data_IF_194085530567
#
_entry.id   IF_194085530567
#
_cell.length_a   1.000
_cell.length_b   1.000
_cell.length_c   1.000
_cell.angle_alpha   90.00
_cell.angle_beta   90.00
_cell.angle_gamma   90.00
#
_symmetry.space_group_name_H-M   'P 1'
#
loop_
_entity.id
_entity.type
_entity.pdbx_description
1 polymer ?
#
# COMPACT_ATOMS: atom_id res chain seq x y z
N UNK A 1 -10.79 2.12 12.85
CA UNK A 1 -9.12 1.14 13.85
C UNK A 1 -9.57 -0.15 13.64
N UNK A 2 -10.37 -0.43 13.76
CA UNK A 2 -10.59 -1.91 14.02
C UNK A 2 -10.74 -2.71 12.63
N UNK A 3 -11.77 -2.20 12.03
CA UNK A 3 -12.92 -2.97 10.58
C UNK A 3 -12.42 -2.48 9.22
N UNK A 4 -11.86 -0.85 9.31
CA UNK A 4 -11.59 -0.31 8.18
C UNK A 4 -10.08 -1.27 7.31
N UNK A 5 -10.54 -0.51 5.83
CA UNK A 5 -8.94 -1.22 5.54
C UNK A 5 -7.57 -0.55 6.12
N UNK A 6 -6.67 -1.50 6.33
CA UNK A 6 -5.31 -0.77 6.85
C UNK A 6 -5.49 -1.05 8.45
N UNK A 7 -7.05 -1.30 9.12
CA UNK A 7 -7.00 -1.47 10.36
C UNK A 7 -6.31 -3.09 11.13
N UNK A 8 -6.83 -3.14 12.39
CA UNK A 8 -6.51 -4.44 13.00
C UNK A 8 -6.92 -5.76 12.27
N UNK A 9 -8.32 -5.78 12.30
CA UNK A 9 -8.76 -6.72 10.96
C UNK A 9 -7.82 -7.27 9.93
N UNK A 10 -6.82 -6.43 9.12
CA UNK A 10 -6.16 -6.83 8.17
C UNK A 10 -5.01 -7.79 8.61
N UNK A 11 -4.22 -7.27 9.58
CA UNK A 11 -3.68 -7.90 10.34
C UNK A 11 -3.86 -9.26 11.07
N UNK A 12 -5.01 -9.36 11.46
CA UNK A 12 -5.03 -10.57 11.74
C UNK A 12 -5.52 -11.54 11.05
N UNK A 13 -6.33 -10.39 9.32
CA UNK A 13 -5.94 -12.23 7.75
C UNK A 13 -4.64 -12.38 7.79
N UNK A 14 -3.74 -11.41 7.97
CA UNK A 14 -2.40 -11.84 8.03
C UNK A 14 -1.86 -13.21 9.11
N UNK A 15 -2.24 -13.06 10.41
CA UNK A 15 -1.67 -13.92 11.38
C UNK A 15 -2.64 -15.11 10.96
N UNK A 16 -3.76 -15.28 10.83
CA UNK A 16 -4.75 -16.12 10.49
C UNK A 16 -4.24 -16.97 9.13
N UNK A 17 -4.05 -16.18 7.94
CA UNK A 17 -3.06 -17.13 7.31
C UNK A 17 -2.06 -17.71 7.34
N UNK A 18 -0.74 -17.15 7.82
CA UNK A 18 0.06 -17.46 8.68
C UNK A 18 0.34 -18.84 9.40
N UNK A 19 -0.80 -18.95 10.24
CA UNK A 19 -1.55 -19.95 11.43
C UNK A 19 -1.34 -21.43 10.27
N UNK A 20 -2.38 -20.85 9.90
CA UNK A 20 -2.82 -21.68 9.06
C UNK A 20 -2.25 -22.79 7.56
N UNK A 21 -1.18 -21.56 7.08
CA UNK A 21 -0.47 -22.47 6.07
C UNK A 21 0.64 -23.23 6.91
N UNK A 22 1.22 -22.15 7.94
CA UNK A 22 2.14 -23.89 9.02
C UNK A 22 1.49 -24.60 9.18
N UNK A 23 0.34 -24.52 9.67
CA UNK A 23 -0.52 -26.23 9.93
C UNK A 23 -0.11 -27.11 9.23
N UNK A 24 -0.63 -26.65 7.90
CA UNK A 24 -0.63 -27.73 6.67
C UNK A 24 0.77 -28.16 5.78
N UNK A 25 1.49 -27.85 5.70
CA UNK A 25 3.15 -27.83 5.65
C UNK A 25 4.15 -28.07 6.34
N UNK A 26 3.99 -28.49 7.57
CA UNK A 26 4.40 -28.66 8.89
C UNK A 26 6.23 -28.64 9.01
N UNK A 27 5.91 -27.40 8.05
CA UNK A 27 7.62 -26.34 8.14
C UNK A 27 7.26 -24.44 8.74
N UNK A 28 7.84 -24.67 9.68
CA UNK A 28 7.31 -23.08 10.85
C UNK A 28 8.66 -21.91 9.54
N UNK A 29 9.46 -22.82 8.67
CA UNK A 29 10.67 -22.17 8.28
C UNK A 29 10.22 -21.49 6.73
N UNK A 30 8.87 -21.92 5.89
CA UNK A 30 8.16 -21.42 4.74
C UNK A 30 7.73 -19.93 5.23
N UNK A 31 7.63 -19.44 6.65
CA UNK A 31 7.31 -17.94 7.31
C UNK A 31 7.67 -17.14 5.93
N UNK A 32 9.57 -17.20 6.44
CA UNK A 32 10.30 -16.01 5.47
C UNK A 32 9.92 -15.69 4.16
N UNK A 33 9.25 -16.64 3.38
CA UNK A 33 9.04 -16.81 2.13
C UNK A 33 7.38 -16.49 1.48
N UNK A 34 6.63 -15.94 2.63
CA UNK A 34 5.53 -15.59 2.24
C UNK A 34 5.27 -13.84 3.10
N UNK A 35 6.39 -13.26 4.04
CA UNK A 35 6.47 -12.12 4.43
C UNK A 35 7.87 -11.92 4.77
N UNK A 36 8.37 -11.05 4.12
CA UNK A 36 9.76 -10.52 4.72
C UNK A 36 10.10 -9.85 5.50
N UNK A 37 11.55 -10.30 6.31
CA UNK A 37 11.35 -9.28 7.63
C UNK A 37 11.53 -7.95 7.87
N UNK A 38 11.60 -7.14 6.52
CA UNK A 38 11.15 -5.30 6.45
C UNK A 38 9.45 -5.25 6.12
N UNK A 39 8.83 -6.52 5.74
CA UNK A 39 7.32 -5.77 5.56
C UNK A 39 6.96 -6.28 7.53
N UNK A 40 7.44 -7.41 7.86
CA UNK A 40 7.15 -7.41 9.26
C UNK A 40 7.18 -6.46 10.40
N UNK A 41 8.87 -5.93 9.98
CA UNK A 41 8.73 -4.63 10.75
C UNK A 41 7.98 -3.18 10.68
N UNK A 42 7.60 -3.81 9.68
CA UNK A 42 7.13 -2.47 9.04
C UNK A 42 5.85 -2.30 9.89
N UNK A 43 4.55 -3.81 9.78
CA UNK A 43 3.74 -3.95 10.45
C UNK A 43 3.74 -4.29 11.74
N UNK A 44 4.90 -4.58 12.46
CA UNK A 44 4.86 -4.73 14.48
C UNK A 44 4.72 -2.98 13.80
N UNK A 45 5.45 -1.97 13.82
CA UNK A 45 5.46 -1.00 13.63
C UNK A 45 4.10 0.00 13.85
N UNK A 46 3.35 -0.20 12.61
CA UNK A 46 1.98 0.03 12.57
C UNK A 46 0.55 -0.45 13.30
N UNK A 47 1.18 -1.70 13.98
CA UNK A 47 0.12 -2.44 14.74
C UNK A 47 0.45 -1.92 15.74
N UNK A 48 1.37 -1.89 16.78
CA UNK A 48 1.58 -0.79 17.43
C UNK A 48 1.20 0.31 17.37
N UNK A 49 1.25 1.19 16.77
CA UNK A 49 0.78 2.90 16.90
C UNK A 49 -0.79 2.47 16.27
N UNK A 50 -1.76 1.75 15.85
CA UNK A 50 -2.73 1.38 15.60
C UNK A 50 -3.27 1.37 17.53
N UNK A 51 -2.76 0.35 18.07
CA UNK A 51 -2.84 -0.46 19.31
C UNK A 51 -2.60 0.81 20.39
N UNK A 52 -2.51 2.07 20.63
CA UNK A 52 -1.96 2.72 21.04
C UNK A 52 -3.29 3.54 20.59
N UNK A 53 -3.59 3.97 19.37
CA UNK A 53 -4.86 4.98 18.97
C UNK A 53 -6.13 4.32 19.70
N UNK A 54 -6.04 2.93 19.70
CA UNK A 54 -7.64 1.98 20.55
C UNK A 54 -7.35 1.92 21.58
N UNK A 55 -6.12 1.70 22.40
CA UNK A 55 -5.87 2.32 23.50
C UNK A 55 -6.35 3.39 24.18
N UNK A 56 -6.29 4.64 23.66
CA UNK A 56 -6.36 5.95 24.43
C UNK A 56 -7.86 6.18 23.63
N UNK A 57 -8.74 5.86 22.87
CA UNK A 57 -9.81 5.70 22.24
C UNK A 57 -10.43 5.17 23.63
N UNK A 58 -10.56 3.91 23.56
CA UNK A 58 -11.40 3.25 24.47
C UNK A 58 -11.52 4.14 25.96
N UNK A 59 -9.73 4.45 26.44
CA UNK A 59 -9.69 5.29 28.01
C UNK A 59 -10.45 6.40 27.52
N UNK A 60 -10.47 6.86 26.16
CA UNK A 60 -11.66 8.52 26.56
C UNK A 60 -13.42 7.90 26.32
N UNK A 61 -13.17 7.08 25.92
CA UNK A 61 -14.88 7.13 25.73
C UNK A 61 -15.73 6.04 27.02
N UNK A 62 -14.67 5.79 27.97
CA UNK A 62 -14.42 4.84 28.57
C UNK A 62 -15.54 3.68 28.67
N UNK A 63 -15.59 3.14 27.63
CA UNK A 63 -16.46 1.48 27.03
C UNK A 63 -15.58 1.11 25.71
N UNK A 64 -15.94 0.04 25.10
CA UNK A 64 -15.47 -0.50 23.58
C UNK A 64 -15.97 0.94 22.47
N UNK A 65 -14.81 1.27 22.10
CA UNK A 65 -15.17 2.01 20.80
C UNK A 65 -14.00 1.41 19.88
N UNK A 66 -14.16 1.73 18.51
CA UNK A 66 -13.41 1.36 17.26
C UNK A 66 -13.37 2.85 16.23
N UNK A 67 -14.49 3.65 16.41
CA UNK A 67 -14.59 5.03 15.49
C UNK A 67 -13.83 5.62 16.38
N UNK A 68 -12.81 6.73 15.53
CA UNK A 68 -12.50 7.91 15.77
C UNK A 68 -13.02 9.06 15.71
N UNK A 69 -14.23 9.05 16.16
CA UNK A 69 -14.83 10.02 15.61
C UNK A 69 -14.14 11.30 16.30
N UNK A 70 -14.43 12.89 15.45
CA UNK A 70 -14.40 13.60 15.57
C UNK A 70 -13.88 14.35 17.32
N UNK A 71 -14.83 14.32 18.17
CA UNK A 71 -14.63 14.91 19.40
C UNK A 71 -13.58 13.80 20.04
N UNK A 72 -13.27 12.80 20.12
CA UNK A 72 -12.07 11.89 20.29
C UNK A 72 -10.74 12.12 19.78
N UNK A 73 -11.09 12.47 18.47
CA UNK A 73 -9.54 13.25 17.75
C UNK A 73 -8.56 14.42 18.53
N UNK A 74 -9.55 15.45 19.03
CA UNK A 74 -9.32 16.56 19.50
C UNK A 74 -8.71 15.72 20.78
N UNK A 75 -9.05 15.21 21.81
CA UNK A 75 -8.43 14.93 23.23
C UNK A 75 -7.40 14.00 22.95
N UNK A 76 -7.53 13.03 22.04
CA UNK A 76 -6.53 11.68 22.04
C UNK A 76 -5.53 12.88 21.36
N UNK A 77 -5.60 13.60 19.99
CA UNK A 77 -4.31 14.33 19.74
C UNK A 77 -3.35 14.81 20.76
N UNK A 78 -4.40 16.40 21.37
CA UNK A 78 -3.45 16.35 22.81
C UNK A 78 -2.67 16.01 23.39
N UNK A 79 -3.46 15.08 23.78
CA UNK A 79 -2.90 14.10 24.58
C UNK A 79 -1.53 13.24 24.21
N UNK A 80 -1.63 13.03 23.02
CA UNK A 80 -0.59 12.19 21.99
C UNK A 80 0.99 13.81 21.63
N UNK A 81 0.35 15.14 21.68
CA UNK A 81 0.90 16.25 21.58
C UNK A 81 0.86 16.95 22.14
N UNK A 82 1.21 17.11 23.79
CA UNK A 82 1.32 17.95 24.41
C UNK A 82 1.72 19.51 24.22
N UNK A 83 3.17 19.30 23.56
CA UNK A 83 3.86 20.43 22.77
C UNK A 83 2.85 21.39 21.87
N UNK A 84 2.17 21.27 21.16
CA UNK A 84 1.58 21.70 19.87
C UNK A 84 0.37 22.34 20.44
N UNK A 85 1.00 24.16 20.60
CA UNK A 85 -0.30 24.87 20.66
C UNK A 85 -1.83 24.84 20.09
N UNK A 86 -1.50 24.57 19.02
CA UNK A 86 -2.55 24.31 18.04
C UNK A 86 -3.13 23.20 18.05
N UNK A 87 -4.38 23.21 18.63
CA UNK A 87 -4.71 21.48 18.49
C UNK A 87 -5.59 20.84 17.20
N UNK A 88 -5.86 21.58 16.12
CA UNK A 88 -6.28 21.27 14.82
C UNK A 88 -4.86 20.88 14.04
N UNK A 89 -3.58 21.29 14.36
CA UNK A 89 -2.29 20.61 13.50
C UNK A 89 -1.95 19.51 14.65
N UNK A 90 -2.59 19.43 15.99
CA UNK A 90 -2.25 18.12 16.50
C UNK A 90 -2.88 17.07 16.06
N UNK A 91 -4.69 17.28 15.70
CA UNK A 91 -5.59 16.41 15.34
C UNK A 91 -4.94 16.35 13.55
N UNK A 92 -4.41 17.19 12.63
CA UNK A 92 -3.91 16.53 11.24
C UNK A 92 -2.63 15.59 11.40
N UNK A 93 -1.59 16.15 12.47
CA UNK A 93 -0.76 15.40 12.72
C UNK A 93 -0.90 13.51 13.37
N UNK A 94 -2.23 13.68 14.19
CA UNK A 94 -2.23 12.43 14.50
C UNK A 94 -3.24 11.57 13.18
N UNK A 95 -4.26 12.33 12.57
CA UNK A 95 -4.58 11.65 11.47
C UNK A 95 -3.67 11.25 10.04
N UNK A 96 -2.36 12.03 9.87
CA UNK A 96 -1.64 12.00 8.88
C UNK A 96 -0.83 10.64 9.27
N UNK A 97 -0.42 9.91 10.70
CA UNK A 97 0.07 9.06 11.29
C UNK A 97 -0.87 8.07 11.19
N UNK A 98 -2.32 8.23 11.44
CA UNK A 98 -3.09 7.30 11.22
C UNK A 98 -3.36 6.06 10.01
N UNK A 99 -3.43 7.47 8.89
CA UNK A 99 -3.73 6.97 7.27
C UNK A 99 -2.40 6.71 6.87
N UNK A 100 -1.42 7.60 7.21
CA UNK A 100 0.15 6.47 6.68
C UNK A 100 0.11 5.25 7.30
N UNK A 101 -0.10 4.61 8.70
CA UNK A 101 -0.03 3.53 9.01
C UNK A 101 -1.11 2.35 8.44
N UNK A 102 -2.42 3.09 8.26
CA UNK A 102 -3.49 2.43 7.22
C UNK A 102 -3.43 1.73 6.16
N UNK A 103 -3.12 3.11 5.27
CA UNK A 103 -1.94 2.80 3.88
C UNK A 103 -0.99 1.95 3.37
N UNK A 104 -0.36 1.59 4.54
CA UNK A 104 1.05 0.39 4.54
C UNK A 104 0.17 -0.66 5.14
N UNK A 105 -0.30 -0.47 6.43
CA UNK A 105 -1.21 -2.51 6.69
C UNK A 105 -2.12 -2.66 5.63
N UNK A 106 -2.59 -1.99 4.78
CA UNK A 106 -3.09 -2.47 3.81
C UNK A 106 -2.56 -3.05 2.41
N UNK A 107 -1.50 -2.11 2.23
CA UNK A 107 -0.40 -2.49 1.12
C UNK A 107 -0.01 -4.01 1.31
N UNK A 108 0.77 -4.24 2.73
CA UNK A 108 1.20 -5.01 3.33
C UNK A 108 0.40 -6.42 3.37
N UNK A 109 -0.81 -6.48 3.69
CA UNK A 109 -1.92 -7.22 3.66
C UNK A 109 -2.25 -7.78 2.10
N UNK A 110 -2.41 -6.85 1.24
CA UNK A 110 -2.61 -7.06 -0.22
C UNK A 110 -1.68 -7.94 -0.76
N UNK A 111 -0.38 -7.50 -0.45
CA UNK A 111 0.86 -8.23 -1.11
C UNK A 111 0.89 -9.77 -0.63
N UNK A 112 0.96 -9.83 0.89
CA UNK A 112 0.92 -11.24 1.56
C UNK A 112 -0.46 -12.25 0.56
N UNK A 113 -1.38 -11.04 0.53
CA UNK A 113 -2.44 -12.38 0.33
C UNK A 113 -2.48 -13.06 -1.60
N UNK A 114 -1.64 -11.80 -2.03
CA UNK A 114 -1.07 -12.39 -3.22
C UNK A 114 -0.15 -13.41 -3.25
N UNK A 115 0.91 -12.85 -2.53
CA UNK A 115 1.77 -14.10 -2.18
C UNK A 115 1.02 -15.99 -1.87
N UNK A 116 0.53 -15.44 -0.90
CA UNK A 116 -0.29 -16.75 -0.70
C UNK A 116 -0.61 -17.70 -1.87
N UNK A 117 -1.99 -16.22 -3.12
CA UNK A 117 -2.81 -16.76 -3.87
C UNK A 117 -1.14 -17.69 -4.84
N UNK A 118 -0.45 -16.78 -4.76
CA UNK A 118 0.47 -17.25 -5.96
C UNK A 118 1.18 -18.75 -5.82
N UNK A 119 1.33 -18.96 -4.52
CA UNK A 119 1.91 -20.48 -4.06
C UNK A 119 1.13 -21.26 -3.54
N UNK A 120 -0.23 -21.49 -3.58
CA UNK A 120 -1.14 -22.25 -3.74
C UNK A 120 -1.12 -22.69 -5.27
N UNK A 121 -1.43 -21.25 -6.43
CA UNK A 121 -1.40 -21.77 -7.67
C UNK A 121 -0.43 -22.54 -8.29
N UNK A 122 0.83 -22.00 -7.83
CA UNK A 122 2.44 -22.74 -8.35
C UNK A 122 2.13 -23.86 -8.19
N UNK A 123 1.31 -25.04 -7.16
CA UNK A 123 1.34 -25.97 -7.29
C UNK A 123 0.49 -27.24 -8.02
N UNK A 124 -0.22 -25.94 -8.99
CA UNK A 124 -0.89 -26.66 -10.50
C UNK A 124 0.09 -25.83 -11.35
N UNK A 125 0.61 -26.77 -12.45
CA UNK A 125 1.33 -26.52 -13.52
C UNK A 125 1.20 -24.72 -14.29
N UNK A 126 1.87 -24.05 -13.77
CA UNK A 126 2.04 -22.83 -13.69
C UNK A 126 2.58 -22.33 -15.72
N UNK A 127 1.45 -21.84 -15.98
CA UNK A 127 1.34 -21.51 -17.37
C UNK A 127 2.55 -19.82 -17.68
N UNK A 128 3.75 -20.44 -17.62
CA UNK A 128 4.46 -19.03 -18.18
C UNK A 128 5.08 -18.70 -19.55
N UNK A 129 4.48 -17.72 -19.68
CA UNK A 129 5.04 -17.05 -21.05
C UNK A 129 5.62 -15.48 -20.84
N UNK A 130 6.12 -15.38 -22.03
CA UNK A 130 7.39 -14.13 -21.97
C UNK A 130 6.15 -13.08 -22.90
N UNK A 131 6.23 -12.01 -21.84
CA UNK A 131 5.13 -10.65 -22.66
C UNK A 131 6.46 -10.08 -23.48
N UNK A 132 7.25 -9.16 -23.14
CA UNK A 132 8.40 -8.74 -23.49
C UNK A 132 9.52 -9.26 -23.25
N UNK A 133 11.00 -7.73 -23.32
CA UNK A 133 12.45 -7.73 -23.03
C UNK A 133 12.15 -7.95 -21.65
N UNK A 134 11.38 -6.90 -21.03
CA UNK A 134 11.72 -6.87 -19.14
C UNK A 134 10.47 -7.46 -18.69
N UNK A 135 9.17 -7.72 -19.25
CA UNK A 135 8.14 -8.56 -18.16
C UNK A 135 7.76 -10.10 -18.59
N UNK A 136 7.41 -10.51 -18.32
CA UNK A 136 6.75 -12.25 -18.55
C UNK A 136 4.91 -12.19 -17.76
N UNK A 137 4.90 -13.05 -18.10
CA UNK A 137 2.94 -13.13 -17.34
C UNK A 137 3.57 -14.45 -16.36
N UNK A 138 2.55 -14.78 -15.71
CA UNK A 138 2.98 -16.21 -14.77
C UNK A 138 1.33 -15.91 -14.26
N UNK A 139 0.41 -17.28 -14.36
CA UNK A 139 -0.72 -17.02 -14.30
C UNK A 139 -1.67 -16.10 -14.20
N UNK A 140 -1.61 -15.47 -15.30
CA UNK A 140 -2.36 -13.92 -15.61
C UNK A 140 -1.62 -12.63 -14.65
N UNK A 141 -0.49 -12.89 -13.74
CA UNK A 141 -0.18 -11.99 -13.37
C UNK A 141 1.56 -11.35 -13.72
N UNK A 142 1.63 -10.30 -14.23
CA UNK A 142 2.86 -9.87 -15.06
C UNK A 142 3.41 -9.19 -13.89
N UNK A 143 4.99 -10.17 -14.11
CA UNK A 143 6.10 -10.39 -13.35
C UNK A 143 7.21 -9.31 -14.07
N UNK A 144 8.12 -8.42 -13.58
CA UNK A 144 9.41 -8.81 -13.91
C UNK A 144 10.48 -10.01 -14.33
N UNK A 145 11.06 -9.60 -15.41
CA UNK A 145 11.88 -10.63 -15.97
C UNK A 145 13.34 -10.71 -14.86
N UNK A 146 14.16 -9.05 -14.86
CA UNK A 146 15.10 -9.57 -13.94
C UNK A 146 14.87 -7.73 -12.90
N UNK A 147 14.85 -8.33 -11.70
CA UNK A 147 14.69 -7.23 -10.53
C UNK A 147 15.57 -5.99 -10.80
N UNK A 148 17.28 -6.55 -11.02
CA UNK A 148 18.18 -5.18 -11.10
C UNK A 148 17.67 -4.22 -12.32
N UNK A 149 16.93 -5.01 -13.21
CA UNK A 149 16.27 -3.69 -14.59
C UNK A 149 16.04 -2.46 -13.90
N UNK A 150 15.20 -2.72 -12.68
CA UNK A 150 14.60 -1.52 -12.36
C UNK A 150 15.60 -0.27 -12.36
N UNK A 151 16.93 -0.62 -11.36
CA UNK A 151 17.99 0.71 -11.17
C UNK A 151 18.72 1.12 -12.62
N UNK A 152 18.30 0.10 -13.34
CA UNK A 152 19.16 0.67 -15.07
C UNK A 152 17.70 1.44 -15.88
N UNK A 153 16.66 0.86 -15.61
CA UNK A 153 15.39 1.44 -16.00
C UNK A 153 14.31 1.86 -15.40
N UNK A 154 14.72 2.74 -14.78
CA UNK A 154 13.69 3.20 -13.56
C UNK A 154 12.18 3.58 -14.55
N UNK A 155 12.46 3.65 -15.80
CA UNK A 155 10.76 3.65 -16.49
C UNK A 155 9.87 2.87 -16.43
N UNK A 156 10.36 1.28 -15.96
CA UNK A 156 9.93 0.12 -15.93
C UNK A 156 8.88 0.39 -15.09
N UNK A 157 8.40 0.96 -13.92
CA UNK A 157 7.60 1.55 -12.53
C UNK A 157 6.34 2.33 -13.27
N UNK A 158 6.25 3.11 -14.14
CA UNK A 158 5.31 3.67 -14.98
C UNK A 158 4.77 2.66 -16.34
N UNK A 159 5.67 2.12 -16.85
CA UNK A 159 5.67 0.86 -17.71
C UNK A 159 4.40 -0.12 -17.27
N UNK A 160 4.78 -0.95 -16.18
CA UNK A 160 3.99 -1.75 -15.88
C UNK A 160 2.71 -1.66 -15.58
N UNK A 161 2.48 -0.12 -15.51
CA UNK A 161 0.74 0.27 -15.18
C UNK A 161 0.10 0.75 -16.74
N UNK A 162 0.60 0.89 -17.09
CA UNK A 162 0.37 0.94 -18.78
C UNK A 162 -0.02 -0.45 -19.40
N UNK A 163 1.13 -1.57 -19.38
CA UNK A 163 1.02 -2.66 -19.84
C UNK A 163 -0.43 -3.64 -18.94
N UNK A 164 -0.73 -3.35 -17.95
CA UNK A 164 -1.97 -3.21 -17.15
C UNK A 164 -3.34 -3.18 -18.02
N UNK A 165 -3.40 -2.06 -18.75
CA UNK A 165 -4.63 -1.36 -19.45
C UNK A 165 -4.56 -1.98 -20.46
N UNK A 166 -3.26 -2.04 -21.31
CA UNK A 166 -2.95 -3.01 -22.60
C UNK A 166 -3.84 -4.26 -22.87
N UNK A 167 -3.51 -5.14 -21.62
CA UNK A 167 -3.11 -6.77 -21.45
C UNK A 167 -4.59 -6.99 -20.78
N UNK A 168 -5.94 -7.13 -21.38
CA UNK A 168 -7.43 -7.76 -20.58
C UNK A 168 -6.53 -9.09 -19.85
N UNK A 169 -5.83 -9.55 -20.30
CA UNK A 169 -5.80 -10.95 -19.82
C UNK A 169 -4.93 -10.70 -18.35
N UNK A 170 -4.11 -9.74 -18.18
CA UNK A 170 -3.38 -9.72 -16.53
C UNK A 170 -4.59 -9.01 -16.16
N UNK A 171 -4.77 -10.18 -14.68
CA UNK A 171 -5.26 -9.85 -13.40
C UNK A 171 -4.60 -9.05 -12.55
N UNK A 172 -3.54 -9.03 -12.55
CA UNK A 172 -2.69 -7.75 -11.69
C UNK A 172 -1.32 -8.31 -12.19
N UNK A 173 -0.35 -7.68 -10.65
CA UNK A 173 1.10 -7.77 -10.83
C UNK A 173 1.53 -8.73 -9.74
N UNK A 174 2.67 -9.74 -9.98
CA UNK A 174 3.35 -10.55 -9.37
C UNK A 174 3.41 -9.71 -7.70
N UNK A 175 3.59 -10.62 -6.79
CA UNK A 175 3.77 -10.20 -5.20
C UNK A 175 5.43 -9.77 -5.59
N UNK A 176 6.21 -10.31 -5.86
CA UNK A 176 7.56 -10.27 -5.91
C UNK A 176 8.05 -8.75 -6.94
N UNK A 177 7.26 -8.58 -7.84
CA UNK A 177 7.48 -7.30 -8.72
C UNK A 177 6.51 -6.15 -7.34
N UNK A 178 5.47 -6.48 -7.03
CA UNK A 178 4.94 -5.26 -6.40
C UNK A 178 5.96 -4.86 -5.37
N UNK A 179 6.51 -6.05 -4.58
CA UNK A 179 7.66 -5.78 -3.61
C UNK A 179 8.90 -4.74 -4.01
N UNK A 180 9.33 -5.19 -5.06
CA UNK A 180 10.07 -4.62 -5.68
C UNK A 180 9.87 -2.78 -6.37
N UNK A 181 8.54 -3.18 -6.48
CA UNK A 181 8.04 -1.62 -6.99
C UNK A 181 8.55 -0.75 -5.64
N UNK A 182 8.02 -1.21 -4.90
CA UNK A 182 7.84 -0.46 -3.11
C UNK A 182 9.52 -0.10 -2.94
N UNK A 183 9.83 -1.28 -2.53
CA UNK A 183 11.59 -1.10 -2.40
C UNK A 183 11.97 -0.02 -3.47
N UNK A 184 12.01 0.02 -4.78
CA UNK A 184 12.70 1.35 -5.68
C UNK A 184 11.91 2.35 -5.76
N UNK A 185 10.63 2.34 -5.44
CA UNK A 185 10.68 3.56 -5.53
C UNK A 185 10.20 4.67 -5.06
N UNK A 186 11.87 5.03 -4.21
CA UNK A 186 13.14 6.17 -4.17
C UNK A 186 13.76 6.65 -5.75
N UNK A 187 13.81 5.94 -6.78
CA UNK A 187 14.11 5.92 -8.01
C UNK A 187 13.20 7.01 -8.59
N UNK A 188 12.18 7.43 -8.51
CA UNK A 188 11.00 8.36 -9.04
C UNK A 188 11.76 9.63 -8.19
N UNK A 189 12.56 9.99 -8.64
CA UNK A 189 13.08 11.57 -7.89
C UNK A 189 12.87 12.81 -9.03
N UNK A 190 13.24 13.75 -8.95
CA UNK A 190 13.30 15.12 -9.92
C UNK A 190 13.79 14.88 -11.22
N UNK A 191 14.53 13.98 -11.36
CA UNK A 191 15.44 13.73 -12.76
C UNK A 191 14.58 12.44 -13.09
N UNK A 192 13.83 11.96 -12.93
CA UNK A 192 12.59 10.60 -13.40
C UNK A 192 12.23 11.08 -13.93
N UNK A 193 10.99 12.63 -12.86
CA UNK A 193 9.89 13.23 -13.69
C UNK A 193 10.12 14.01 -14.68
N UNK A 194 11.72 14.81 -14.77
CA UNK A 194 11.74 15.33 -15.93
C UNK A 194 11.75 14.57 -17.40
N UNK A 195 12.34 13.60 -17.29
CA UNK A 195 12.10 12.48 -18.62
C UNK A 195 11.40 12.43 -19.31
N UNK A 196 11.15 12.69 -20.55
CA UNK A 196 9.90 12.27 -21.62
C UNK A 196 8.96 11.60 -21.93
N UNK A 197 10.27 10.79 -21.37
CA UNK A 197 9.87 8.88 -21.40
C UNK A 197 8.59 8.72 -20.37
N UNK A 198 9.46 9.26 -19.03
CA UNK A 198 8.41 8.91 -18.32
C UNK A 198 6.96 9.80 -18.08
N UNK A 199 6.77 11.18 -18.57
CA UNK A 199 5.53 11.90 -18.58
C UNK A 199 4.87 11.16 -19.89
N UNK A 200 5.01 10.74 -21.10
CA UNK A 200 4.78 9.93 -21.98
C UNK A 200 3.77 8.83 -21.78
N UNK A 201 4.82 7.88 -20.81
CA UNK A 201 4.10 6.66 -20.50
C UNK A 201 3.20 7.01 -19.35
N UNK A 202 3.31 8.59 -18.20
CA UNK A 202 1.81 8.47 -17.43
C UNK A 202 0.65 9.12 -18.38
N UNK A 203 1.25 9.75 -19.60
CA UNK A 203 -0.18 10.60 -20.16
C UNK A 203 -0.64 9.34 -21.16
N UNK A 204 -0.15 8.08 -21.20
CA UNK A 204 -0.37 7.25 -21.61
C UNK A 204 -1.52 6.30 -20.88
N UNK A 205 -0.98 6.31 -19.70
CA UNK A 205 -1.66 5.76 -18.63
C UNK A 205 -3.16 6.78 -18.64
N UNK A 206 -3.21 7.85 -18.60
CA UNK A 206 -4.29 8.69 -18.16
C UNK A 206 -5.28 8.47 -19.79
N UNK A 207 -4.87 8.57 -20.69
CA UNK A 207 -5.23 7.96 -22.02
C UNK A 207 -6.03 6.66 -22.21
N UNK A 208 -5.72 5.96 -21.04
CA UNK A 208 -5.94 4.48 -21.54
C UNK A 208 -7.93 4.60 -20.82
N UNK A 209 -8.59 3.31 -22.01
CA UNK A 209 -9.78 3.36 -21.71
C UNK A 209 -10.37 2.40 -20.81
N UNK A 210 -9.33 1.70 -20.22
CA UNK A 210 -9.55 0.38 -19.41
C UNK A 210 -8.69 0.60 -18.33
N UNK A 211 -9.33 0.38 -17.13
CA UNK A 211 -8.62 0.04 -16.00
C UNK A 211 -7.40 1.57 -15.24
N UNK A 212 -7.85 2.86 -16.52
CA UNK A 212 -6.95 3.81 -15.58
C UNK A 212 -7.19 3.77 -14.27
N UNK A 213 -8.39 4.12 -13.24
CA UNK A 213 -8.73 4.63 -12.55
C UNK A 213 -7.82 3.30 -11.28
N UNK A 214 -8.32 2.39 -11.48
CA UNK A 214 -7.33 1.44 -10.56
C UNK A 214 -6.12 1.09 -10.92
N UNK A 215 -5.34 1.43 -11.72
CA UNK A 215 -4.22 1.84 -11.64
C UNK A 215 -3.76 3.02 -11.17
N UNK A 216 -4.29 3.92 -11.17
CA UNK A 216 -3.78 4.89 -10.37
C UNK A 216 -4.23 4.80 -9.08
N UNK A 217 -5.19 4.07 -8.63
CA UNK A 217 -5.53 3.93 -7.15
C UNK A 217 -4.41 2.85 -6.49
N UNK A 218 -4.06 1.82 -7.75
CA UNK A 218 -2.30 0.78 -6.96
C UNK A 218 -1.59 1.85 -7.06
N UNK A 219 -1.06 2.61 -7.99
CA UNK A 219 -0.30 3.64 -7.43
C UNK A 219 -0.36 4.40 -6.67
N UNK A 220 -1.12 4.93 -5.72
CA UNK A 220 -1.13 5.86 -4.77
C UNK A 220 -1.00 4.44 -3.43
N UNK A 221 -1.42 3.28 -3.58
CA UNK A 221 -1.28 2.56 -2.26
C UNK A 221 0.00 1.68 -2.44
N UNK A 222 0.69 1.85 -3.30
CA UNK A 222 2.29 1.79 -3.93
C UNK A 222 3.32 3.04 -3.28
N UNK A 223 2.35 4.09 -3.09
CA UNK A 223 2.99 5.42 -2.90
C UNK A 223 3.89 5.67 -4.09
N UNK A 224 3.61 5.46 -5.46
CA UNK A 224 4.52 5.63 -6.45
C UNK A 224 3.51 6.99 -7.09
N UNK A 225 1.93 7.04 -6.88
CA UNK A 225 1.49 8.30 -7.40
C UNK A 225 2.30 9.45 -6.91
N UNK A 226 2.11 9.37 -5.44
CA UNK A 226 2.69 10.98 -4.86
C UNK A 226 3.67 11.32 -4.56
N UNK A 227 4.76 9.63 -5.11
CA UNK A 227 6.26 10.15 -5.79
C UNK A 227 6.48 11.10 -7.14
N UNK A 228 5.93 10.58 -8.20
CA UNK A 228 5.51 11.31 -9.13
C UNK A 228 5.09 12.12 -9.10
N UNK A 229 3.58 12.61 -8.52
CA UNK A 229 3.27 14.28 -8.59
C UNK A 229 3.15 14.12 -7.13
N UNK A 230 4.71 15.09 -6.99
CA UNK A 230 5.28 15.31 -5.22
C UNK A 230 3.79 16.63 -5.07
N UNK A 231 2.72 17.17 -5.31
CA UNK A 231 1.64 17.80 -4.96
C UNK A 231 0.60 16.86 -4.08
N UNK A 232 0.11 16.32 -5.01
CA UNK A 232 -0.77 14.68 -4.52
C UNK A 232 0.10 14.11 -3.53
N UNK A 233 1.18 13.13 -3.50
CA UNK A 233 1.77 12.98 -2.37
C UNK A 233 1.55 13.54 -0.80
N UNK A 234 2.13 15.35 -1.28
CA UNK A 234 1.94 16.51 0.18
C UNK A 234 0.34 16.03 0.71
N UNK A 235 -0.36 15.88 -0.37
CA UNK A 235 -1.80 15.80 0.07
C UNK A 235 -2.16 14.14 0.23
N UNK A 236 -1.42 13.07 0.38
CA UNK A 236 -2.29 11.84 0.29
C UNK A 236 -1.95 11.41 1.80
N UNK A 237 -3.15 11.16 2.79
CA UNK A 237 -2.80 11.01 4.06
C UNK A 237 -3.02 12.09 5.11
N UNK A 238 -3.06 13.70 4.11
CA UNK A 238 -3.68 14.70 4.80
C UNK A 238 -5.32 14.62 4.74
N UNK A 239 -5.14 15.10 6.02
CA UNK A 239 -7.18 14.90 6.42
C UNK A 239 -6.88 16.32 6.46
N UNK A 240 -7.99 17.43 5.89
CA UNK A 240 -7.87 18.90 6.49
C UNK A 240 -9.40 18.78 7.41
N UNK A 241 -9.09 19.15 8.39
CA UNK A 241 -9.73 19.32 9.39
C UNK A 241 -10.92 20.58 9.55
N UNK A 242 -12.13 19.72 9.34
CA UNK A 242 -13.02 20.28 8.67
C UNK A 242 -14.38 19.90 8.80
N UNK A 243 -15.81 20.36 9.27
CA UNK A 243 -16.94 19.51 9.27
C UNK A 243 -17.05 18.69 8.47
N UNK A 244 -16.83 19.05 6.87
CA UNK A 244 -17.00 18.28 6.11
C UNK A 244 -15.69 17.35 5.05
N UNK A 245 -14.78 16.65 6.02
CA UNK A 245 -13.71 16.18 5.80
C UNK A 245 -13.78 14.94 6.32
N UNK A 246 -14.83 13.86 5.95
CA UNK A 246 -14.41 12.48 6.70
C UNK A 246 -13.35 11.47 5.97
N UNK A 247 -12.78 12.35 4.66
CA UNK A 247 -11.71 11.23 4.09
C UNK A 247 -10.76 12.26 4.05
N UNK A 248 -9.25 11.78 3.51
CA UNK A 248 -8.17 12.66 3.14
C UNK A 248 -8.62 13.08 1.58
N UNK A 249 -7.83 14.16 2.09
CA UNK A 249 -7.98 15.47 0.63
C UNK A 249 -7.84 14.67 -0.39
N UNK A 250 -6.83 13.45 -0.43
CA UNK A 250 -6.32 12.50 -1.94
C UNK A 250 -7.25 11.65 -2.20
N UNK A 251 -8.47 11.48 -1.20
CA UNK A 251 -9.46 10.59 -1.97
C UNK A 251 -10.49 10.98 -1.83
N UNK A 252 -10.96 12.79 -1.85
CA UNK A 252 -12.42 13.54 -2.44
C UNK A 252 -12.06 14.16 -3.43
N UNK A 253 -10.60 14.69 -3.55
CA UNK A 253 -10.23 15.64 -4.64
C UNK A 253 -9.47 14.31 -5.69
#
# INVERSE_FOLDING_TARGET
IKSSPGGLRDIHTINWLLLNYSRKNHEVHKFKEVITSSEAKELDKNKFWIWLLRYLLHKEAGREEDRLLFHFQISIANKLFPNMNNSEAAVEKLMHKYFRSALSISEINATVIQSFREKITKQKKGHSKILDKNFKVVNKLIELRSPETLNKKSSLILEIFVKLCEHPELEGINSNTLRKLKENKHLIDSSFRKKKRNTDLFIKLLKSERLMVTQLERMKQLGILGRYLPEFGKVTGKMQYDLFHIYTVDAHT
#
